data_IF_081042875224
#
_entry.id   IF_081042875224
#
_cell.length_a   1.000
_cell.length_b   1.000
_cell.length_c   1.000
_cell.angle_alpha   90.00
_cell.angle_beta   90.00
_cell.angle_gamma   90.00
#
_symmetry.space_group_name_H-M   'P 1'
#
loop_
_entity.id
_entity.type
_entity.pdbx_description
1 polymer ?
#
# COMPACT_ATOMS: atom_id res chain seq x y z
N UNK A 1 -9.46 -0.20 12.51
CA UNK A 1 -8.44 0.60 11.97
C UNK A 1 -7.30 -0.53 11.89
N UNK A 2 -6.79 -1.51 10.77
CA UNK A 2 -5.98 -2.15 10.91
C UNK A 2 -4.77 -1.77 9.56
N UNK A 3 -4.62 -0.92 9.36
CA UNK A 3 -3.35 -0.16 8.39
C UNK A 3 -3.18 0.96 8.96
N UNK A 4 -1.67 1.68 8.93
CA UNK A 4 -1.10 2.69 8.84
C UNK A 4 -0.10 2.98 7.48
N UNK A 5 0.33 4.02 7.54
CA UNK A 5 1.25 4.22 6.53
C UNK A 5 2.68 5.57 7.40
N UNK A 6 3.68 5.54 7.14
CA UNK A 6 4.60 6.13 7.85
C UNK A 6 5.94 6.58 7.04
N UNK A 7 5.51 7.79 7.13
CA UNK A 7 6.47 8.33 6.14
C UNK A 7 8.40 8.27 6.12
N UNK A 8 8.60 6.86 5.93
CA UNK A 8 9.55 6.27 6.14
C UNK A 8 10.40 4.94 5.96
N UNK A 9 11.15 5.07 5.35
CA UNK A 9 11.60 3.86 4.88
C UNK A 9 12.44 2.84 6.32
N UNK A 10 12.34 3.31 7.36
CA UNK A 10 13.66 3.54 8.49
C UNK A 10 12.83 2.36 9.37
N UNK A 11 12.89 0.61 8.53
CA UNK A 11 12.68 -0.40 9.65
C UNK A 11 12.73 -0.19 11.37
N UNK A 12 14.04 0.28 11.13
CA UNK A 12 14.61 0.12 12.74
C UNK A 12 13.67 0.89 13.50
N UNK A 13 13.26 2.10 13.20
CA UNK A 13 12.24 3.47 14.28
C UNK A 13 11.24 2.16 13.44
N UNK A 14 10.57 1.69 12.86
CA UNK A 14 9.29 1.25 12.71
C UNK A 14 9.27 -0.38 14.02
N UNK A 15 10.06 -1.03 13.74
CA UNK A 15 10.06 -2.20 14.24
C UNK A 15 10.78 -1.86 15.94
N UNK A 16 11.07 -0.60 16.43
CA UNK A 16 11.51 -0.28 17.79
C UNK A 16 10.14 0.00 18.59
N UNK A 17 9.72 1.01 17.73
CA UNK A 17 7.88 1.39 18.11
C UNK A 17 6.94 0.37 18.19
N UNK A 18 7.03 -1.03 17.38
CA UNK A 18 6.38 -2.05 17.67
C UNK A 18 6.18 -3.09 19.01
N UNK A 19 4.84 -3.11 19.50
CA UNK A 19 4.83 -3.66 20.62
C UNK A 19 5.68 -5.35 20.70
N UNK A 20 6.10 -6.11 21.72
CA UNK A 20 6.14 -7.45 21.56
C UNK A 20 5.00 -8.03 21.11
N UNK A 21 6.02 -8.87 19.88
CA UNK A 21 4.76 -9.74 19.01
C UNK A 21 5.08 -11.41 19.49
N UNK A 22 4.19 -11.95 19.48
CA UNK A 22 4.14 -13.67 19.59
C UNK A 22 5.38 -13.84 19.01
N UNK A 23 5.96 -14.93 19.26
CA UNK A 23 7.37 -15.43 18.50
C UNK A 23 6.82 -15.83 17.08
N UNK A 24 7.59 -15.46 16.15
CA UNK A 24 7.17 -15.18 14.79
C UNK A 24 8.81 -15.29 13.94
N UNK A 25 8.65 -15.88 12.73
CA UNK A 25 8.92 -15.40 11.69
C UNK A 25 8.92 -14.21 10.63
N UNK A 26 10.00 -13.99 9.70
CA UNK A 26 9.32 -13.06 8.81
C UNK A 26 9.81 -13.78 7.46
N UNK A 27 8.60 -13.76 6.72
CA UNK A 27 8.90 -14.16 5.38
C UNK A 27 8.42 -12.43 4.57
N UNK A 28 9.79 -12.34 3.86
CA UNK A 28 9.95 -11.55 3.05
C UNK A 28 9.65 -11.85 1.57
N UNK A 29 9.33 -11.13 1.14
CA UNK A 29 9.04 -11.34 -0.28
C UNK A 29 8.77 -9.99 -1.56
N UNK A 30 8.92 -10.33 -2.45
CA UNK A 30 9.21 -8.84 -3.70
C UNK A 30 9.91 -8.02 -3.46
N UNK A 31 11.12 -8.07 -2.77
CA UNK A 31 12.11 -7.48 -2.46
C UNK A 31 13.11 -6.42 -2.78
N UNK A 32 13.39 -5.31 -2.81
CA UNK A 32 14.06 -4.99 -3.72
C UNK A 32 14.57 -4.01 -2.45
N UNK A 33 15.84 -3.94 -2.33
CA UNK A 33 16.87 -3.26 -1.57
C UNK A 33 18.01 -2.74 -1.48
N UNK A 34 18.52 -1.61 -1.20
CA UNK A 34 19.97 -0.94 -0.95
C UNK A 34 20.80 -0.72 0.07
N UNK A 35 21.72 -1.54 0.12
CA UNK A 35 22.57 -1.40 1.48
C UNK A 35 23.20 0.01 1.21
N UNK A 36 23.15 0.98 2.35
CA UNK A 36 24.08 2.15 1.56
C UNK A 36 25.29 2.27 2.58
N UNK A 37 25.85 1.38 3.28
CA UNK A 37 26.85 1.60 4.09
C UNK A 37 27.73 0.50 3.27
N UNK A 38 27.85 -0.15 2.09
CA UNK A 38 28.34 -0.78 0.63
C UNK A 38 27.59 -2.19 0.70
N UNK A 39 28.12 -2.20 -0.85
CA UNK A 39 28.00 -3.15 -1.56
C UNK A 39 28.37 -4.53 -0.88
N UNK A 40 29.00 -5.10 -0.14
CA UNK A 40 29.42 -6.47 0.53
C UNK A 40 28.63 -7.56 0.70
N UNK A 41 27.45 -6.83 1.48
CA UNK A 41 26.45 -7.87 1.82
C UNK A 41 24.92 -7.85 1.76
N UNK A 42 24.84 -7.61 0.34
CA UNK A 42 23.36 -7.57 -0.03
C UNK A 42 22.95 -9.33 -1.17
N UNK A 43 23.97 -10.17 -0.74
CA UNK A 43 23.56 -11.26 -1.43
C UNK A 43 22.71 -12.23 -1.31
N UNK A 44 22.60 -12.22 0.04
CA UNK A 44 21.43 -12.67 0.96
C UNK A 44 20.20 -12.17 0.41
N UNK A 45 19.95 -11.05 0.97
CA UNK A 45 18.77 -9.94 0.22
C UNK A 45 18.62 -9.25 -1.25
N UNK A 46 19.48 -10.11 -2.14
CA UNK A 46 19.24 -9.79 -3.30
C UNK A 46 18.56 -11.42 -3.61
N UNK A 47 17.81 -11.99 -2.85
CA UNK A 47 16.59 -13.32 -3.41
C UNK A 47 15.54 -12.11 -3.07
N UNK A 48 14.52 -13.06 -3.82
CA UNK A 48 13.30 -12.60 -4.10
C UNK A 48 12.19 -12.51 -3.05
N UNK A 49 12.94 -13.59 -2.24
CA UNK A 49 11.89 -14.33 -0.92
C UNK A 49 12.92 -14.77 -0.18
N UNK A 50 12.87 -14.70 1.79
CA UNK A 50 13.36 -14.87 2.62
C UNK A 50 12.05 -15.20 3.31
N UNK A 51 13.00 -16.10 4.69
CA UNK A 51 12.51 -16.47 5.66
C UNK A 51 13.78 -16.31 6.41
N UNK A 52 12.85 -15.77 7.65
CA UNK A 52 14.02 -15.26 8.46
C UNK A 52 13.31 -15.23 10.11
N UNK A 53 14.43 -15.60 10.98
CA UNK A 53 13.88 -15.51 12.42
C UNK A 53 13.81 -14.26 12.95
N UNK A 54 13.02 -13.75 13.73
CA UNK A 54 12.89 -12.57 13.85
C UNK A 54 14.21 -11.64 14.74
N UNK A 55 14.93 -12.90 14.88
CA UNK A 55 16.52 -12.21 15.61
C UNK A 55 17.18 -11.87 14.70
N UNK A 56 17.38 -12.46 13.48
CA UNK A 56 18.00 -12.33 12.49
C UNK A 56 17.59 -11.28 11.53
N UNK A 57 16.45 -11.03 11.66
CA UNK A 57 16.19 -10.09 10.88
C UNK A 57 16.33 -8.15 11.32
N UNK A 58 16.19 -8.55 12.87
CA UNK A 58 16.51 -7.31 13.79
C UNK A 58 18.04 -7.11 13.52
N UNK A 59 18.53 -8.05 14.04
CA UNK A 59 19.84 -8.08 13.75
C UNK A 59 20.39 -7.22 12.43
N UNK A 60 20.01 -8.16 11.69
CA UNK A 60 20.56 -7.54 9.83
C UNK A 60 19.83 -5.83 9.90
N UNK A 61 19.19 -5.56 10.10
CA UNK A 61 18.05 -4.54 9.81
C UNK A 61 18.99 -3.46 11.10
N UNK A 62 19.47 -3.67 12.25
CA UNK A 62 20.22 -3.32 13.03
C UNK A 62 21.69 -2.67 12.66
N UNK A 63 22.54 -3.19 12.22
CA UNK A 63 23.42 -3.81 11.49
C UNK A 63 23.81 -2.91 10.63
N UNK A 64 22.96 -2.83 9.29
CA UNK A 64 22.96 -2.09 8.11
C UNK A 64 21.75 -1.07 8.17
N UNK A 65 22.65 -0.36 7.16
CA UNK A 65 21.53 0.78 6.93
C UNK A 65 21.16 0.47 5.31
N UNK A 66 20.02 -0.39 5.66
CA UNK A 66 19.23 -0.97 4.62
C UNK A 66 17.99 0.25 4.22
N UNK A 67 17.97 0.27 2.98
CA UNK A 67 16.70 1.27 2.52
C UNK A 67 16.20 0.16 1.49
N UNK A 68 14.97 0.30 1.48
CA UNK A 68 13.75 -1.05 1.49
C UNK A 68 13.76 -0.11 0.14
N UNK A 69 13.43 -0.66 -1.40
CA UNK A 69 12.58 0.57 -2.20
C UNK A 69 11.08 -0.12 -2.61
N UNK A 70 10.82 -1.64 -2.48
CA UNK A 70 10.09 -2.82 -2.49
C UNK A 70 10.13 -3.49 -1.48
N UNK A 71 9.04 -4.41 -1.16
CA UNK A 71 9.16 -5.70 -0.50
C UNK A 71 7.89 -5.84 0.83
N UNK A 72 7.37 -6.83 0.64
CA UNK A 72 6.58 -7.53 1.75
C UNK A 72 7.21 -8.08 2.89
N UNK A 73 7.15 -7.59 4.19
CA UNK A 73 7.84 -8.71 5.37
C UNK A 73 6.62 -9.09 6.07
N UNK A 74 6.35 -9.93 6.20
CA UNK A 74 4.98 -10.66 7.02
C UNK A 74 6.01 -11.02 8.25
N UNK A 75 4.94 -11.32 9.44
CA UNK A 75 5.16 -11.79 11.00
C UNK A 75 4.59 -12.90 10.83
N UNK A 76 5.07 -14.14 10.37
CA UNK A 76 4.31 -15.31 10.68
C UNK A 76 4.68 -15.94 11.88
N UNK A 77 3.90 -16.48 13.08
CA UNK A 77 3.91 -16.95 13.96
C UNK A 77 4.85 -18.66 14.20
N UNK A 78 5.46 -18.61 14.77
CA UNK A 78 6.92 -20.02 14.69
C UNK A 78 5.98 -21.34 14.66
N UNK A 79 4.78 -21.53 14.91
CA UNK A 79 4.41 -22.57 14.79
C UNK A 79 3.34 -22.80 13.91
N UNK A 80 3.89 -22.39 12.18
CA UNK A 80 3.93 -23.04 11.13
C UNK A 80 5.23 -23.13 10.57
N UNK A 81 5.03 -24.55 9.99
CA UNK A 81 6.30 -24.85 8.91
C UNK A 81 6.49 -24.54 7.73
N UNK A 82 7.36 -24.20 7.14
CA UNK A 82 8.20 -23.15 5.93
C UNK A 82 6.84 -24.24 4.98
N UNK A 83 6.39 -25.46 4.69
CA UNK A 83 5.63 -25.47 4.06
C UNK A 83 4.24 -25.61 4.56
N UNK A 84 3.81 -25.42 5.46
CA UNK A 84 2.41 -25.09 5.77
C UNK A 84 2.06 -23.44 5.24
N UNK A 85 3.19 -22.55 5.28
CA UNK A 85 3.41 -20.82 4.84
C UNK A 85 3.12 -21.24 3.37
N UNK A 86 4.33 -22.41 2.53
CA UNK A 86 3.92 -21.95 0.48
C UNK A 86 3.02 -22.42 0.05
N UNK A 87 1.79 -23.06 1.33
CA UNK A 87 0.77 -23.77 0.66
C UNK A 87 -0.04 -21.93 0.36
N UNK A 88 -0.13 -21.23 0.49
CA UNK A 88 -0.65 -19.81 0.48
C UNK A 88 0.11 -18.79 -0.76
N UNK A 89 -0.98 -17.86 -1.60
CA UNK A 89 0.07 -17.42 -2.41
C UNK A 89 1.13 -16.12 -1.78
N UNK A 90 2.12 -15.81 -2.53
CA UNK A 90 3.44 -15.20 -1.92
C UNK A 90 2.83 -13.95 -1.76
N UNK A 91 3.12 -12.78 -0.74
CA UNK A 91 2.40 -11.60 -0.80
C UNK A 91 3.47 -10.69 -2.27
N UNK A 92 2.65 -9.74 -2.59
CA UNK A 92 3.12 -8.91 -3.89
C UNK A 92 3.31 -7.39 -3.39
N UNK A 93 4.51 -6.74 -3.52
CA UNK A 93 4.87 -5.43 -3.28
C UNK A 93 3.40 -4.87 -4.00
N UNK A 94 3.56 -4.73 -5.26
CA UNK A 94 2.79 -3.53 -6.72
C UNK A 94 1.39 -4.27 -6.18
N UNK A 95 0.67 -4.02 -5.49
CA UNK A 95 -0.97 -4.63 -5.22
C UNK A 95 -1.89 -3.82 -5.20
N UNK A 96 -3.14 -3.80 -5.48
CA UNK A 96 -4.03 -2.41 -5.19
C UNK A 96 -4.78 -2.64 -3.83
N UNK A 97 -4.68 -3.51 -3.25
CA UNK A 97 -5.13 -3.92 -1.83
C UNK A 97 -4.79 -3.06 -0.43
N UNK A 98 -3.57 -1.99 -0.79
CA UNK A 98 -3.38 -1.06 -0.15
C UNK A 98 -4.27 0.12 -0.21
N UNK A 99 -4.82 0.28 -0.90
CA UNK A 99 -6.24 1.17 -1.94
C UNK A 99 -7.38 0.94 -1.61
N UNK A 100 -7.73 -0.34 -0.57
CA UNK A 100 -8.74 -1.13 -0.50
C UNK A 100 -9.14 -0.15 1.01
N UNK A 101 -11.01 -0.18 1.58
CA UNK A 101 -11.06 0.68 2.92
C UNK A 101 -11.15 -0.42 3.70
N UNK A 102 -10.35 -1.45 3.98
CA UNK A 102 -9.96 -2.50 4.88
C UNK A 102 -8.66 -3.14 4.28
N UNK A 103 -7.70 -3.12 5.05
CA UNK A 103 -6.44 -3.29 4.64
C UNK A 103 -5.74 -4.43 5.48
N UNK A 104 -5.80 -5.79 5.55
CA UNK A 104 -5.55 -6.71 6.37
C UNK A 104 -3.65 -7.53 5.66
N UNK A 105 -2.89 -8.05 6.24
CA UNK A 105 -1.78 -8.61 6.21
C UNK A 105 -2.31 -9.34 4.53
N UNK A 106 -1.39 -9.44 3.49
CA UNK A 106 -1.61 -10.01 2.57
C UNK A 106 -1.54 -11.74 2.71
N UNK A 107 -0.17 -11.90 3.53
CA UNK A 107 -0.31 -13.57 3.79
C UNK A 107 -1.28 -14.32 5.12
N UNK A 108 -2.16 -14.85 4.51
CA UNK A 108 -3.12 -15.59 5.76
C UNK A 108 -2.81 -15.78 7.02
N UNK A 109 -1.34 -16.30 7.46
CA UNK A 109 -1.03 -16.59 8.59
C UNK A 109 -0.58 -15.33 8.97
N UNK A 110 -0.06 -14.18 8.41
CA UNK A 110 0.94 -13.15 9.15
C UNK A 110 -0.59 -12.63 10.41
N UNK A 111 0.57 -12.23 11.22
CA UNK A 111 -0.66 -11.23 12.68
C UNK A 111 0.46 -10.00 11.79
N UNK A 112 0.87 -9.34 11.28
CA UNK A 112 1.58 -8.14 11.24
C UNK A 112 2.05 -8.17 9.77
N UNK A 113 1.89 -7.06 8.86
CA UNK A 113 2.95 -6.89 8.02
C UNK A 113 2.90 -5.57 7.67
N UNK A 114 4.48 -5.44 7.30
CA UNK A 114 5.33 -4.31 6.46
C UNK A 114 5.43 -4.31 5.61
N UNK A 115 4.79 -3.22 4.29
CA UNK A 115 4.84 -2.99 2.91
C UNK A 115 6.13 -1.58 2.14
N UNK A 116 7.25 -1.77 2.35
CA UNK A 116 8.01 -0.77 1.75
C UNK A 116 7.66 -0.12 0.02
N UNK A 117 7.42 0.79 -0.09
CA UNK A 117 7.13 1.55 -1.24
C UNK A 117 7.81 2.60 -1.78
N UNK A 118 8.46 2.24 -2.55
CA UNK A 118 9.05 3.64 -3.73
C UNK A 118 10.15 4.27 -2.24
N UNK A 119 10.62 3.40 -1.94
CA UNK A 119 12.15 3.97 -0.76
C UNK A 119 11.51 5.35 0.29
N UNK A 120 10.11 5.37 0.28
CA UNK A 120 9.74 6.82 1.41
C UNK A 120 8.77 6.66 2.06
N UNK A 121 7.63 5.78 2.09
CA UNK A 121 6.43 4.71 2.36
C UNK A 121 6.58 4.16 2.95
N UNK A 122 6.16 3.49 4.29
CA UNK A 122 5.96 1.95 4.71
C UNK A 122 4.95 2.10 5.32
N UNK A 123 3.93 0.99 5.01
CA UNK A 123 2.32 0.82 5.11
C UNK A 123 2.65 -0.64 6.17
N UNK A 124 1.84 -0.54 7.49
CA UNK A 124 2.15 -1.34 7.95
C UNK A 124 0.26 -1.91 8.36
N UNK A 125 0.22 -3.22 8.27
CA UNK A 125 -1.23 -3.32 8.58
C UNK A 125 -0.98 -4.88 9.35
N UNK A 126 -2.20 -5.09 10.19
CA UNK A 126 -1.81 -6.20 11.44
C UNK A 126 -3.51 -6.71 11.49
N UNK A 127 -3.67 -7.68 11.95
CA UNK A 127 -5.34 -7.97 12.83
C UNK A 127 -5.69 -7.81 13.66
N UNK A 128 -4.79 -7.32 14.46
CA UNK A 128 -5.20 -6.73 15.76
C UNK A 128 -5.09 -4.90 15.77
N UNK A 129 -5.69 -4.28 15.67
CA UNK A 129 -5.46 -2.90 15.79
C UNK A 129 -4.36 -2.51 16.57
N UNK A 130 -4.94 -2.66 17.78
CA UNK A 130 -3.91 -2.40 19.11
C UNK A 130 -2.03 -2.60 18.64
N UNK A 131 -1.90 -3.61 17.60
CA UNK A 131 -0.74 -3.62 17.58
C UNK A 131 0.14 -2.05 16.50
N UNK A 132 -1.02 -1.72 16.18
CA UNK A 132 -0.60 -0.19 15.11
C UNK A 132 -0.34 1.00 16.37
N UNK A 133 -1.25 0.74 17.37
CA UNK A 133 -0.81 2.16 18.24
C UNK A 133 -0.24 2.77 18.60
N UNK A 134 1.05 2.03 18.64
CA UNK A 134 2.45 2.62 19.42
C UNK A 134 2.97 3.52 18.16
N UNK A 135 2.43 3.08 16.91
CA UNK A 135 3.61 4.13 16.02
C UNK A 135 2.75 5.07 15.63
N UNK A 136 1.68 5.49 16.02
CA UNK A 136 0.96 7.03 16.19
C UNK A 136 1.68 8.09 16.75
N UNK A 137 2.86 7.32 18.18
CA UNK A 137 4.09 8.48 18.51
C UNK A 137 5.57 8.10 17.73
N UNK A 138 5.82 8.18 16.75
CA UNK A 138 6.61 8.17 15.84
C UNK A 138 6.45 9.28 15.29
N UNK A 139 7.95 9.71 15.15
CA UNK A 139 8.09 11.05 14.57
C UNK A 139 7.89 10.88 12.95
N UNK A 140 6.80 11.80 12.79
CA UNK A 140 6.35 11.79 10.89
C UNK A 140 5.37 11.14 10.75
N UNK A 141 4.45 11.99 9.56
CA UNK A 141 3.22 11.80 9.19
C UNK A 141 2.69 10.07 8.97
N UNK A 142 2.57 9.91 10.69
CA UNK A 142 1.52 8.43 10.58
C UNK A 142 0.09 8.97 10.19
N UNK A 143 -0.33 8.03 9.03
CA UNK A 143 -1.81 8.03 8.62
C UNK A 143 -2.64 7.06 8.79
N UNK A 144 -3.88 6.78 9.33
CA UNK A 144 -4.78 5.63 8.33
C UNK A 144 -5.49 6.12 7.48
N UNK A 145 -4.51 4.91 6.69
CA UNK A 145 -4.63 4.31 5.31
C UNK A 145 -5.88 4.44 5.25
N UNK A 146 -6.62 3.00 5.77
CA UNK A 146 -8.10 2.91 6.03
C UNK A 146 -9.03 3.96 6.16
N UNK A 147 -9.10 4.91 6.72
CA UNK A 147 -9.76 6.58 6.62
C UNK A 147 -9.36 6.93 5.89
N UNK A 148 -8.03 7.67 4.56
CA UNK A 148 -8.35 7.68 3.79
C UNK A 148 -8.15 7.14 2.51
N UNK A 149 -8.43 6.19 2.74
CA UNK A 149 -8.63 5.41 1.54
C UNK A 149 -10.17 5.49 1.32
N UNK A 150 -10.98 5.46 2.81
CA UNK A 150 -12.28 5.43 2.61
C UNK A 150 -12.87 6.89 1.81
N UNK A 151 -12.36 7.83 2.12
CA UNK A 151 -12.34 9.24 1.80
C UNK A 151 -12.14 9.81 0.38
N UNK A 152 -11.25 8.76 -0.24
CA UNK A 152 -10.66 8.58 -1.76
C UNK A 152 -11.33 7.77 -2.65
N UNK A 153 -12.04 6.69 -1.83
CA UNK A 153 -12.92 5.82 -2.69
C UNK A 153 -14.33 6.31 -3.04
N UNK A 154 -15.13 7.37 -1.57
CA UNK A 154 -16.32 8.06 -2.05
C UNK A 154 -16.25 8.67 -2.98
N UNK A 155 -15.09 9.42 -3.29
CA UNK A 155 -14.52 10.54 -3.88
C UNK A 155 -14.31 10.28 -5.55
N UNK A 156 -14.00 8.94 -5.58
CA UNK A 156 -14.00 8.20 -6.88
C UNK A 156 -15.22 7.45 -7.33
N UNK A 157 -15.71 7.04 -6.58
CA UNK A 157 -16.94 6.64 -7.08
C UNK A 157 -17.95 7.73 -7.78
N UNK A 158 -18.14 9.06 -6.85
CA UNK A 158 -19.00 10.40 -7.06
C UNK A 158 -18.64 10.85 -8.49
N UNK A 159 -16.86 10.79 -8.89
CA UNK A 159 -16.42 10.72 -10.45
C UNK A 159 -17.12 9.76 -11.11
N UNK A 160 -17.58 8.45 -10.90
CA UNK A 160 -16.93 7.10 -11.80
C UNK A 160 -19.55 7.75 -12.12
N UNK A 161 -20.12 7.74 -11.09
CA UNK A 161 -21.15 8.08 -11.09
C UNK A 161 -21.84 8.88 -12.16
N UNK A 162 -21.29 10.26 -11.75
CA UNK A 162 -21.39 11.34 -12.95
C UNK A 162 -20.82 10.95 -14.01
N UNK A 163 -20.00 10.02 -14.60
CA UNK A 163 -19.29 9.64 -15.98
C UNK A 163 -20.50 9.04 -16.57
N UNK A 164 -20.66 7.55 -15.69
CA UNK A 164 -21.97 6.40 -16.15
C UNK A 164 -23.16 7.13 -16.43
N UNK A 165 -23.30 8.25 -16.01
CA UNK A 165 -24.84 8.63 -16.17
C UNK A 165 -25.19 9.61 -16.85
N UNK A 166 -23.79 10.54 -17.46
CA UNK A 166 -23.43 11.63 -18.60
C UNK A 166 -22.91 10.41 -19.69
N UNK A 167 -22.40 9.42 -19.79
CA UNK A 167 -21.90 8.54 -20.60
C UNK A 167 -21.98 7.19 -20.50
N UNK A 168 -22.95 6.30 -21.03
CA UNK A 168 -23.77 4.80 -20.15
C UNK A 168 -22.77 4.12 -21.19
N UNK A 169 -21.70 4.30 -21.85
CA UNK A 169 -21.37 3.54 -22.51
C UNK A 169 -19.73 3.45 -23.20
N UNK A 170 -19.27 4.69 -21.75
CA UNK A 170 -17.50 4.98 -21.99
C UNK A 170 -16.96 3.58 -21.74
N UNK A 171 -16.03 3.76 -22.59
CA UNK A 171 -15.01 2.55 -22.33
C UNK A 171 -13.92 2.16 -21.17
N UNK A 172 -13.63 1.51 -20.22
CA UNK A 172 -13.11 0.73 -19.34
C UNK A 172 -12.10 2.02 -19.15
N UNK A 173 -11.42 2.15 -20.31
CA UNK A 173 -9.78 3.12 -19.86
C UNK A 173 -10.03 3.99 -19.88
N UNK A 174 -11.34 4.66 -20.87
CA UNK A 174 -11.17 6.37 -20.48
C UNK A 174 -11.74 6.52 -19.09
N UNK A 175 -12.74 5.93 -18.95
CA UNK A 175 -13.66 5.91 -17.32
C UNK A 175 -12.35 6.17 -16.86
N UNK A 176 -11.51 5.15 -16.73
CA UNK A 176 -10.32 5.18 -15.66
C UNK A 176 -9.14 6.36 -15.38
N UNK A 177 -8.85 6.59 -16.99
CA UNK A 177 -8.06 7.80 -17.05
C UNK A 177 -8.91 9.09 -16.78
N UNK A 178 -10.32 9.53 -16.91
CA UNK A 178 -10.61 10.40 -16.77
C UNK A 178 -10.94 10.62 -14.45
N UNK A 179 -11.17 9.51 -14.34
CA UNK A 179 -11.59 8.90 -12.77
C UNK A 179 -10.33 9.48 -12.33
N UNK A 180 -8.96 9.01 -12.86
CA UNK A 180 -7.46 9.43 -11.85
C UNK A 180 -7.57 11.05 -11.92
N UNK A 181 -7.34 11.59 -13.50
CA UNK A 181 -7.18 12.71 -13.49
C UNK A 181 -7.82 13.87 -12.72
N UNK A 182 -9.12 13.66 -12.71
CA UNK A 182 -10.15 14.96 -12.10
C UNK A 182 -10.07 14.69 -11.05
N UNK A 183 -9.70 13.13 -10.11
CA UNK A 183 -9.53 12.69 -8.35
C UNK A 183 -8.05 13.44 -7.94
N UNK A 184 -7.13 13.70 -8.84
CA UNK A 184 -5.71 13.95 -8.80
C UNK A 184 -5.80 15.50 -9.32
N UNK A 185 -6.67 16.11 -9.66
CA UNK A 185 -6.97 17.58 -10.03
C UNK A 185 -7.30 18.14 -9.03
N UNK A 186 -8.70 17.90 -8.38
CA UNK A 186 -9.68 18.40 -7.56
C UNK A 186 -9.31 17.98 -5.89
N UNK A 187 -8.79 16.57 -5.64
CA UNK A 187 -8.96 16.27 -4.00
C UNK A 187 -7.45 15.15 -3.49
N UNK A 188 -6.10 15.43 -4.79
CA UNK A 188 -5.19 15.55 -3.97
C UNK A 188 -4.39 16.31 -2.91
N UNK A 189 -4.93 17.74 -3.11
CA UNK A 189 -4.48 18.69 -2.44
C UNK A 189 -5.53 19.20 -1.52
N UNK A 190 -6.87 19.33 -2.07
CA UNK A 190 -7.92 19.74 -1.26
C UNK A 190 -8.85 18.80 -0.60
N UNK A 191 -8.53 18.71 1.11
CA UNK A 191 -9.86 18.20 1.56
C UNK A 191 -11.17 18.92 1.59
N UNK A 192 -11.38 19.70 1.17
CA UNK A 192 -12.80 20.34 0.62
C UNK A 192 -13.81 19.75 -0.49
N UNK A 193 -14.99 20.12 0.13
CA UNK A 193 -16.36 19.99 -0.47
C UNK A 193 -16.18 20.55 -1.82
N UNK A 194 -16.19 19.73 -3.11
CA UNK A 194 -16.36 20.04 -4.64
C UNK A 194 -18.04 19.70 -4.78
N UNK A 195 -18.41 20.97 -5.19
CA UNK A 195 -19.64 20.91 -5.52
C UNK A 195 -19.92 19.69 -6.94
N UNK A 196 -21.40 19.06 -6.81
CA UNK A 196 -21.49 18.17 -7.58
C UNK A 196 -21.79 18.71 -9.09
N UNK A 197 -22.19 20.28 -9.01
CA UNK A 197 -21.91 20.55 -10.34
C UNK A 197 -20.36 20.99 -10.91
N UNK A 198 -19.82 21.84 -10.15
CA UNK A 198 -18.05 21.68 -10.47
C UNK A 198 -17.64 20.45 -10.74
N UNK A 199 -18.34 19.32 -9.90
CA UNK A 199 -17.41 17.72 -10.03
C UNK A 199 -17.86 17.49 -11.65
N UNK A 200 -19.06 17.77 -11.74
CA UNK A 200 -19.77 17.45 -13.05
C UNK A 200 -18.99 18.08 -14.22
N UNK A 201 -18.71 19.25 -14.16
CA UNK A 201 -17.90 20.08 -15.13
C UNK A 201 -16.64 19.86 -15.73
N UNK A 202 -15.65 19.24 -14.71
CA UNK A 202 -14.55 18.80 -14.13
C UNK A 202 -14.35 17.47 -15.31
N UNK A 203 -15.42 16.61 -14.95
CA UNK A 203 -15.48 15.23 -15.34
C UNK A 203 -15.85 14.91 -16.98
N UNK A 204 -16.93 15.98 -17.32
CA UNK A 204 -17.27 15.49 -18.68
C UNK A 204 -16.16 17.01 -19.17
N UNK A 205 -15.27 18.22 -19.18
CA UNK A 205 -14.29 18.66 -19.63
C UNK A 205 -13.08 17.75 -19.69
N UNK A 206 -12.65 16.64 -18.58
CA UNK A 206 -11.60 15.69 -19.08
C UNK A 206 -12.03 14.49 -20.10
N UNK A 207 -13.03 13.79 -19.77
CA UNK A 207 -13.90 13.33 -20.73
C UNK A 207 -13.71 13.29 -22.14
N UNK A 208 -14.12 14.89 -22.84
CA UNK A 208 -13.88 14.95 -24.10
C UNK A 208 -12.41 15.16 -24.14
N UNK A 209 -11.57 15.55 -23.34
CA UNK A 209 -9.74 15.54 -23.38
C UNK A 209 -9.56 14.57 -23.90
N UNK A 210 -9.66 13.22 -23.12
CA UNK A 210 -9.57 11.80 -23.59
C UNK A 210 -10.28 11.17 -24.83
N UNK A 211 -10.98 11.38 -25.09
CA UNK A 211 -11.91 11.05 -26.37
C UNK A 211 -10.76 12.13 -27.44
N UNK A 212 -10.06 12.75 -27.49
CA UNK A 212 -9.86 13.73 -28.43
C UNK A 212 -8.45 13.14 -28.54
N UNK A 213 -7.35 12.99 -27.42
CA UNK A 213 -6.14 12.28 -27.21
C UNK A 213 -6.01 11.48 -25.91
N UNK A 214 -6.35 10.31 -26.08
CA UNK A 214 -6.02 9.37 -24.75
C UNK A 214 -4.74 8.79 -24.25
N UNK A 215 -4.33 9.53 -22.93
CA UNK A 215 -3.80 9.88 -22.12
C UNK A 215 -2.90 8.27 -22.31
N UNK A 216 -1.99 7.60 -22.31
CA UNK A 216 -1.27 7.10 -21.56
C UNK A 216 -1.00 6.60 -20.50
N UNK A 217 -1.90 6.90 -19.63
CA UNK A 217 -1.45 6.49 -18.39
C UNK A 217 -2.01 4.46 -18.31
N UNK A 218 -1.12 3.86 -17.85
CA UNK A 218 -2.18 2.43 -17.44
C UNK A 218 -3.17 2.53 -16.72
N UNK A 219 -3.85 1.57 -17.55
CA UNK A 219 -5.29 1.06 -17.48
C UNK A 219 -4.87 0.29 -15.54
N UNK A 220 -3.81 0.49 -15.07
CA UNK A 220 -3.48 -0.42 -14.27
C UNK A 220 -4.20 -0.77 -12.58
N UNK A 221 -4.64 0.45 -11.89
CA UNK A 221 -4.75 -0.03 -10.66
C UNK A 221 -6.25 0.14 -9.68
N UNK A 222 -7.15 0.32 -10.45
CA UNK A 222 -8.13 0.18 -9.40
C UNK A 222 -9.54 0.03 -9.92
N UNK A 223 -10.53 -0.81 -9.50
CA UNK A 223 -12.13 -0.74 -9.78
C UNK A 223 -12.59 -0.73 -8.27
N UNK A 224 -13.37 0.19 -7.98
CA UNK A 224 -13.74 0.17 -6.59
C UNK A 224 -15.31 -0.53 -6.28
N UNK A 225 -15.51 -1.18 -7.68
CA UNK A 225 -16.64 -2.21 -7.47
C UNK A 225 -16.06 -3.29 -7.85
N UNK A 226 -14.92 -4.10 -8.08
CA UNK A 226 -14.63 -5.09 -8.23
C UNK A 226 -13.91 -5.65 -6.83
N UNK A 227 -13.92 -5.27 -5.41
CA UNK A 227 -14.52 -5.56 -4.15
C UNK A 227 -16.05 -5.78 -3.87
N UNK A 228 -16.22 -6.87 -4.58
CA UNK A 228 -17.75 -7.34 -3.89
C UNK A 228 -17.68 -8.70 -3.41
#
# INVERSE_FOLDING_TARGET
MACVSVDTCQFKKILAALPELPPHNWLITDLECYDTSGWDGCEKWAQRELLLTDETFRQDVKKRDMQFIWGVFSAIPTGYSEAEIRRYPLPEAETPRYMANSILPQHPLAILELYAQDGGLTFVSAREASLLEPLYRLDGAVRDEEADNRVMNTQLRRIQDILRQAVPEVSPRIADAVQWRVWWALFREKTGNVSDWFLRQAVMAEYRAQVRSPSRFPSVYWDPYAQK
#
